data_IF_779000075825
#
_entry.id   IF_779000075825
#
_cell.length_a   1.000
_cell.length_b   1.000
_cell.length_c   1.000
_cell.angle_alpha   90.00
_cell.angle_beta   90.00
_cell.angle_gamma   90.00
#
_symmetry.space_group_name_H-M   'P 1'
#
loop_
_entity.id
_entity.type
_entity.pdbx_description
1 polymer ?
#
# COMPACT_ATOMS: atom_id res chain seq x y z
N UNK A 1 -7.46 -4.72 24.74
CA UNK A 1 -8.09 -4.30 23.07
C UNK A 1 -7.43 -2.87 22.38
N UNK A 2 -7.29 -1.65 22.34
CA UNK A 2 -6.52 -0.51 22.01
C UNK A 2 -5.33 -0.81 21.63
N UNK A 3 -4.85 -1.21 21.83
CA UNK A 3 -3.36 -1.54 21.87
C UNK A 3 -3.48 -2.69 20.44
N UNK A 4 -3.78 -3.54 20.19
CA UNK A 4 -3.90 -4.41 18.81
C UNK A 4 -4.46 -3.75 17.85
N UNK A 5 -5.09 -2.44 18.34
CA UNK A 5 -5.54 -1.70 17.02
C UNK A 5 -4.55 -0.77 16.39
N UNK A 6 -3.41 -0.86 17.28
CA UNK A 6 -2.24 0.00 17.45
C UNK A 6 -1.62 -0.44 16.38
N UNK A 7 -1.65 -2.30 16.45
CA UNK A 7 -0.36 -3.01 15.25
C UNK A 7 -0.89 -2.82 13.93
N UNK A 8 -2.25 -2.57 13.54
CA UNK A 8 -2.56 -2.02 12.36
C UNK A 8 -2.71 -0.59 12.08
N UNK A 9 -1.92 -0.23 11.13
CA UNK A 9 -1.61 0.77 10.69
C UNK A 9 -2.74 1.58 9.49
N UNK A 10 -3.67 2.30 10.79
CA UNK A 10 -4.94 2.74 10.16
C UNK A 10 -5.11 3.55 8.49
N UNK A 11 -3.78 4.13 8.54
CA UNK A 11 -3.17 4.58 7.16
C UNK A 11 -3.35 4.41 6.08
N UNK A 12 -2.86 2.73 6.24
CA UNK A 12 -2.84 1.67 5.25
C UNK A 12 -4.42 0.89 5.21
N UNK A 13 -5.02 0.95 6.33
CA UNK A 13 -6.04 -0.11 6.05
C UNK A 13 -6.82 0.86 5.36
N UNK A 14 -6.87 2.28 5.41
CA UNK A 14 -7.94 3.62 4.80
C UNK A 14 -7.92 3.38 3.11
N UNK A 15 -6.34 3.28 2.86
CA UNK A 15 -6.18 2.99 1.61
C UNK A 15 -6.25 1.88 0.72
N UNK A 16 -6.37 0.50 1.76
CA UNK A 16 -6.66 -0.67 1.50
C UNK A 16 -8.56 -0.66 1.20
N UNK A 17 -8.83 -0.02 1.57
CA UNK A 17 -10.46 -0.05 2.06
C UNK A 17 -11.01 0.93 0.25
N UNK A 18 -10.29 2.12 0.40
CA UNK A 18 -11.10 2.78 -0.33
C UNK A 18 -10.55 2.57 -1.65
N UNK A 19 -9.36 1.65 -1.96
CA UNK A 19 -9.19 1.18 -2.97
C UNK A 19 -9.66 -0.02 -3.41
N UNK A 20 -9.99 -0.91 -2.78
CA UNK A 20 -10.58 -2.23 -2.73
C UNK A 20 -12.33 -1.18 -3.49
N UNK A 21 -12.87 -0.69 -2.62
CA UNK A 21 -14.63 0.06 -3.28
C UNK A 21 -14.10 0.39 -4.88
N UNK A 22 -13.27 1.51 -4.78
CA UNK A 22 -13.21 2.34 -6.32
C UNK A 22 -12.79 0.58 -7.59
N UNK A 23 -12.03 0.34 -7.01
CA UNK A 23 -12.30 -1.14 -8.29
C UNK A 23 -13.29 -1.99 -7.99
N UNK A 24 -14.35 -2.15 -7.32
CA UNK A 24 -15.66 -2.67 -7.61
C UNK A 24 -16.55 -1.45 -8.12
N UNK A 25 -16.60 -0.14 -7.80
CA UNK A 25 -17.09 0.71 -8.65
C UNK A 25 -16.56 0.79 -10.51
N UNK A 26 -15.32 0.85 -10.84
CA UNK A 26 -15.00 0.81 -11.70
C UNK A 26 -14.94 -0.81 -11.93
N UNK A 27 -15.22 -1.77 -11.85
CA UNK A 27 -16.17 -3.07 -12.25
C UNK A 27 -17.04 -2.84 -12.44
N UNK A 28 -18.26 -2.20 -12.16
CA UNK A 28 -19.35 -2.49 -12.52
C UNK A 28 -20.57 -1.82 -11.18
N UNK A 29 -20.26 -0.80 -10.55
CA UNK A 29 -21.08 -0.56 -9.23
C UNK A 29 -20.44 -1.72 -7.96
N UNK A 30 -20.15 -0.68 -6.85
CA UNK A 30 -19.83 -1.24 -5.57
C UNK A 30 -21.28 -1.57 -4.68
N UNK A 31 -21.81 -2.66 -4.36
CA UNK A 31 -22.80 -2.96 -3.95
C UNK A 31 -22.54 -3.00 -2.40
N UNK A 32 -23.60 -3.86 -1.45
CA UNK A 32 -23.18 -3.96 -0.08
C UNK A 32 -22.48 -4.84 0.29
N UNK A 33 -22.28 -5.88 -0.74
CA UNK A 33 -21.21 -6.91 -0.57
C UNK A 33 -19.87 -6.44 -0.73
N UNK A 34 -19.65 -5.78 -1.57
CA UNK A 34 -18.19 -5.08 -2.12
C UNK A 34 -17.73 -3.96 -0.40
N UNK A 35 -18.49 -3.86 0.03
CA UNK A 35 -17.97 -3.44 1.44
C UNK A 35 -17.94 -4.14 2.56
N UNK A 36 -18.40 -5.06 2.87
CA UNK A 36 -18.21 -6.59 3.45
C UNK A 36 -16.72 -7.12 3.09
N UNK A 37 -16.80 -7.40 1.78
CA UNK A 37 -15.30 -7.95 1.43
C UNK A 37 -14.26 -6.72 1.61
N UNK A 38 -14.19 -5.49 1.62
CA UNK A 38 -12.74 -4.43 2.15
C UNK A 38 -12.87 -4.37 2.91
N UNK A 39 -13.84 -4.25 4.33
CA UNK A 39 -13.58 -4.61 5.87
C UNK A 39 -12.62 -5.86 5.89
N UNK A 40 -13.05 -6.86 5.07
CA UNK A 40 -12.52 -8.48 5.51
C UNK A 40 -11.06 -8.36 4.93
N UNK A 41 -10.84 -7.88 3.83
CA UNK A 41 -9.96 -7.62 2.98
C UNK A 41 -8.60 -6.28 4.21
N UNK A 42 -9.13 -5.31 4.78
CA UNK A 42 -8.81 -4.71 5.64
C UNK A 42 -8.05 -5.41 7.08
N UNK A 43 -9.43 -6.47 7.55
CA UNK A 43 -9.35 -6.64 8.71
C UNK A 43 -8.41 -7.79 9.10
N UNK A 44 -8.66 -8.62 7.85
CA UNK A 44 -7.46 -9.49 7.82
C UNK A 44 -6.17 -9.88 7.22
N UNK A 45 -6.50 -9.40 5.86
CA UNK A 45 -5.14 -9.09 4.63
C UNK A 45 -4.27 -8.02 5.04
N UNK A 46 -4.69 -7.26 5.86
CA UNK A 46 -4.13 -5.67 5.71
C UNK A 46 -3.56 -5.97 7.57
N UNK A 47 -4.55 -6.07 8.44
CA UNK A 47 -3.67 -6.46 9.92
C UNK A 47 -3.09 -7.50 9.81
N UNK A 48 -3.18 -8.38 9.21
CA UNK A 48 -1.85 -9.66 9.72
C UNK A 48 -0.08 -8.93 8.79
N UNK A 49 -0.69 -8.51 7.69
CA UNK A 49 0.76 -7.79 7.26
C UNK A 49 1.66 -6.86 8.14
N UNK A 50 1.00 -5.64 8.81
CA UNK A 50 1.22 -4.89 9.69
C UNK A 50 1.79 -5.44 11.06
N UNK A 51 0.58 -6.48 11.17
CA UNK A 51 0.86 -7.16 12.84
C UNK A 51 2.19 -8.13 12.85
N UNK A 52 2.23 -8.82 11.88
CA UNK A 52 3.68 -9.76 11.47
C UNK A 52 4.97 -9.06 11.24
N UNK A 53 4.99 -7.93 10.48
CA UNK A 53 5.48 -7.27 9.92
C UNK A 53 6.07 -6.32 11.81
N UNK A 54 5.29 -6.05 12.52
CA UNK A 54 5.93 -5.62 13.86
C UNK A 54 6.02 -6.52 14.99
N UNK A 55 6.44 -7.60 14.41
CA UNK A 55 6.43 -8.62 15.46
C UNK A 55 7.67 -9.17 14.73
N UNK A 56 8.17 -9.26 13.33
CA UNK A 56 9.44 -9.54 13.11
C UNK A 56 10.65 -8.55 13.30
N UNK A 57 9.53 -6.87 13.13
CA UNK A 57 10.98 -6.28 13.37
C UNK A 57 10.64 -5.46 14.59
N UNK A 58 10.19 -6.20 15.94
CA UNK A 58 10.53 -5.49 17.15
C UNK A 58 11.20 -5.51 18.08
N UNK A 59 12.59 -6.01 17.63
CA UNK A 59 13.69 -5.68 18.03
C UNK A 59 14.73 -4.30 17.33
N UNK A 60 14.57 -4.23 16.09
CA UNK A 60 14.33 -2.90 15.13
C UNK A 60 13.33 -2.05 15.98
N UNK A 61 12.45 -1.64 15.82
CA UNK A 61 11.21 -1.04 16.24
C UNK A 61 12.01 -0.63 18.12
N UNK A 62 12.35 -1.30 18.79
CA UNK A 62 13.08 -0.93 19.92
C UNK A 62 13.94 0.27 20.36
N UNK A 63 14.75 0.38 19.11
CA UNK A 63 15.36 1.25 19.02
C UNK A 63 14.60 2.22 18.28
N UNK A 64 13.97 2.02 17.03
CA UNK A 64 13.52 3.51 16.28
C UNK A 64 12.35 3.86 16.63
N UNK A 65 11.15 3.07 17.28
CA UNK A 65 10.06 3.51 17.49
C UNK A 65 9.53 2.63 18.94
N UNK A 66 10.42 3.38 20.09
CA UNK A 66 10.61 2.74 21.43
C UNK A 66 8.64 2.82 21.75
N UNK A 67 8.02 3.63 21.05
CA UNK A 67 6.41 4.13 21.97
C UNK A 67 5.38 3.06 21.28
N UNK A 68 6.06 1.69 20.05
CA UNK A 68 4.88 0.89 19.26
C UNK A 68 4.53 0.10 20.84
N UNK A 69 3.36 -0.66 20.30
CA UNK A 69 2.89 -1.71 21.12
C UNK A 69 3.91 -2.79 21.89
N UNK A 70 4.80 -3.30 20.46
CA UNK A 70 5.39 -4.43 21.21
C UNK A 70 6.51 -3.89 21.93
N UNK A 71 7.77 -2.86 21.34
CA UNK A 71 8.47 -2.72 22.43
C UNK A 71 8.37 -1.59 23.17
N UNK A 72 6.89 -1.24 23.38
CA UNK A 72 6.47 -0.57 25.04
C UNK A 72 6.55 -1.27 25.94
N UNK A 73 6.55 -2.71 25.80
CA UNK A 73 5.82 -4.22 26.54
C UNK A 73 4.28 -4.12 26.73
N UNK A 74 3.68 -3.10 25.82
CA UNK A 74 1.68 -3.24 25.74
C UNK A 74 1.30 -4.18 25.00
N UNK A 75 1.85 -4.87 24.51
CA UNK A 75 1.74 -6.26 23.97
C UNK A 75 2.74 -7.34 23.87
N UNK A 76 2.92 -8.36 24.63
CA UNK A 76 4.10 -9.32 24.57
C UNK A 76 4.30 -9.83 23.12
N UNK A 77 5.47 -10.38 22.71
CA UNK A 77 5.75 -10.62 21.18
C UNK A 77 4.90 -11.68 21.20
N UNK A 78 4.94 -12.77 21.75
CA UNK A 78 4.41 -14.09 21.66
C UNK A 78 2.50 -13.83 21.63
N UNK A 79 1.87 -13.13 21.72
CA UNK A 79 0.82 -12.35 21.99
C UNK A 79 0.61 -11.43 20.29
N UNK A 80 1.76 -10.98 19.92
CA UNK A 80 1.54 -10.38 18.85
C UNK A 80 1.95 -11.69 17.65
N UNK A 81 2.61 -12.28 17.95
CA UNK A 81 2.97 -13.78 16.88
C UNK A 81 1.21 -14.38 16.74
N UNK A 82 0.94 -15.01 17.95
CA UNK A 82 -0.15 -15.41 17.65
C UNK A 82 -1.49 -14.76 16.81
N UNK A 83 -1.52 -13.70 17.76
CA UNK A 83 -2.61 -12.93 17.06
C UNK A 83 -1.97 -13.03 15.05
N UNK A 84 -0.87 -12.43 14.75
CA UNK A 84 -0.83 -12.41 13.53
C UNK A 84 -0.90 -13.74 12.72
N UNK A 85 -0.31 -14.74 13.52
CA UNK A 85 -0.76 -16.44 12.75
C UNK A 85 -2.14 -16.68 12.83
N UNK A 86 -2.96 -16.24 13.96
CA UNK A 86 -4.54 -16.31 13.50
C UNK A 86 -5.27 -15.73 12.11
N UNK A 87 -4.54 -14.31 12.09
CA UNK A 87 -4.61 -13.74 11.01
C UNK A 87 -4.10 -14.34 9.59
N UNK A 88 -3.38 -14.79 9.70
CA UNK A 88 -2.82 -15.54 8.57
C UNK A 88 -3.46 -16.75 8.26
N UNK A 89 -3.95 -17.67 8.72
CA UNK A 89 -5.03 -18.76 8.80
C UNK A 89 -5.98 -17.98 8.12
N UNK A 90 -6.91 -17.39 8.77
CA UNK A 90 -7.94 -16.21 8.43
C UNK A 90 -7.72 -16.12 6.71
N UNK A 91 -7.06 -15.77 6.69
CA UNK A 91 -6.31 -14.65 5.48
C UNK A 91 -6.40 -16.04 4.18
N UNK A 92 -6.33 -17.55 4.68
CA UNK A 92 -5.92 -18.63 3.80
C UNK A 92 -7.13 -19.95 3.64
N UNK A 93 -8.26 -19.31 4.67
CA UNK A 93 -9.44 -19.72 5.28
C UNK A 93 -10.68 -19.28 4.06
N UNK A 94 -10.73 -18.07 4.49
CA UNK A 94 -11.89 -17.18 4.44
C UNK A 94 -12.25 -16.82 2.79
N UNK A 95 -10.72 -16.85 1.92
CA UNK A 95 -11.22 -16.49 0.56
C UNK A 95 -11.93 -17.77 -0.09
N UNK A 96 -11.67 -18.96 0.52
CA UNK A 96 -12.68 -20.58 -0.10
C UNK A 96 -13.55 -20.18 0.35
N UNK A 97 -14.42 -19.57 0.94
CA UNK A 97 -15.97 -19.23 1.00
C UNK A 97 -16.55 -17.72 -0.07
N UNK A 98 -15.92 -16.97 0.00
CA UNK A 98 -15.94 -16.21 -0.65
C UNK A 98 -15.97 -15.60 -1.63
N UNK A 99 -14.99 -16.21 -2.36
CA UNK A 99 -14.55 -15.91 -3.70
C UNK A 99 -14.79 -16.90 -4.57
N UNK A 100 -15.33 -16.77 -6.04
CA UNK A 100 -15.93 -17.95 -6.84
C UNK A 100 -14.85 -17.85 -8.10
N UNK A 101 -14.64 -16.85 -7.87
CA UNK A 101 -12.94 -17.05 -9.35
C UNK A 101 -11.79 -17.16 -9.02
N UNK A 102 -10.81 -18.13 -9.34
CA UNK A 102 -9.43 -18.23 -9.11
C UNK A 102 -8.71 -17.21 -9.23
N UNK A 103 -9.09 -16.26 -9.87
CA UNK A 103 -8.19 -15.09 -10.07
C UNK A 103 -8.44 -14.06 -9.02
N UNK A 104 -9.70 -13.59 -7.94
CA UNK A 104 -10.08 -13.07 -6.84
C UNK A 104 -9.24 -13.84 -5.86
N UNK A 105 -9.29 -15.50 -5.90
CA UNK A 105 -8.94 -15.88 -4.86
C UNK A 105 -7.34 -15.97 -4.97
N UNK A 106 -6.78 -15.37 -5.94
CA UNK A 106 -5.09 -15.35 -5.98
C UNK A 106 -5.01 -13.98 -5.47
N UNK A 107 -5.48 -13.18 -5.84
CA UNK A 107 -5.46 -11.96 -5.65
C UNK A 107 -5.47 -11.63 -4.02
N UNK A 108 -6.53 -12.18 -3.47
CA UNK A 108 -6.32 -11.70 -2.04
C UNK A 108 -5.00 -13.13 -1.41
N UNK A 109 -4.87 -13.81 -1.93
CA UNK A 109 -4.17 -14.99 -1.11
C UNK A 109 -2.48 -14.19 -1.44
N UNK A 110 -2.83 -13.30 -2.75
CA UNK A 110 -1.46 -12.94 -2.31
C UNK A 110 -0.59 -11.90 -1.64
N UNK A 111 -1.64 -11.01 -0.79
CA UNK A 111 -1.87 -10.24 0.06
C UNK A 111 -0.62 -10.39 1.44
N UNK A 112 -1.20 -11.26 1.63
CA UNK A 112 -0.21 -12.29 3.15
C UNK A 112 0.84 -13.18 2.81
N UNK A 113 1.10 -13.59 1.38
CA UNK A 113 2.32 -14.06 0.75
C UNK A 113 2.78 -12.99 0.23
N UNK A 114 2.90 -11.96 0.27
CA UNK A 114 3.88 -10.35 0.11
C UNK A 114 4.29 -10.30 1.73
N UNK A 115 3.64 -10.21 2.47
CA UNK A 115 3.73 -9.83 3.67
C UNK A 115 4.77 -10.62 4.40
N UNK A 116 4.40 -11.87 4.03
CA UNK A 116 5.54 -12.96 4.73
C UNK A 116 6.71 -12.91 3.99
N UNK A 117 7.11 -12.59 2.29
CA UNK A 117 8.21 -12.39 1.61
C UNK A 117 8.74 -10.79 2.10
N UNK A 118 8.20 -10.07 2.68
CA UNK A 118 8.60 -8.76 2.91
C UNK A 118 9.27 -9.01 4.47
N UNK A 119 8.91 -9.56 5.29
CA UNK A 119 9.34 -9.42 7.09
C UNK A 119 9.79 -10.66 7.29
N UNK A 120 9.29 -11.78 6.22
CA UNK A 120 9.79 -13.14 7.60
C UNK A 120 11.67 -13.67 6.83
N UNK A 121 11.92 -13.92 7.91
CA UNK A 121 13.35 -14.66 7.27
C UNK A 121 13.31 -16.02 6.72
N UNK A 122 14.25 -16.66 6.32
CA UNK A 122 15.30 -15.81 5.49
C UNK A 122 14.93 -15.01 4.38
N UNK A 123 13.85 -14.75 3.96
CA UNK A 123 13.51 -14.09 2.94
C UNK A 123 13.84 -12.82 3.04
N UNK A 124 13.19 -11.89 3.59
CA UNK A 124 13.46 -11.16 4.27
C UNK A 124 13.55 -9.80 3.05
N UNK A 125 12.68 -9.36 2.17
CA UNK A 125 12.69 -8.63 0.81
C UNK A 125 12.93 -7.36 1.20
N UNK A 126 12.35 -6.63 2.86
CA UNK A 126 12.38 -5.31 2.99
C UNK A 126 14.29 -5.25 2.96
N UNK A 127 15.30 -5.80 3.45
CA UNK A 127 16.34 -5.97 3.62
C UNK A 127 17.15 -5.10 1.98
N UNK A 128 16.24 -5.58 0.79
CA UNK A 128 16.80 -5.16 -0.67
C UNK A 128 15.82 -3.95 -1.07
N UNK A 129 15.47 -2.58 -1.29
CA UNK A 129 15.00 -1.42 -1.60
C UNK A 129 14.60 -1.74 -2.92
N UNK A 130 14.85 -1.91 -3.98
CA UNK A 130 14.57 -2.35 -5.16
C UNK A 130 12.79 -3.57 -4.48
N UNK A 131 13.18 -4.67 -4.48
CA UNK A 131 12.09 -5.56 -4.31
C UNK A 131 11.08 -5.40 -2.68
N UNK A 132 12.19 -4.69 -2.21
CA UNK A 132 10.94 -4.20 -1.21
C UNK A 132 9.83 -2.81 -1.75
N UNK A 133 10.39 -1.85 -2.61
CA UNK A 133 9.63 -1.36 -3.36
C UNK A 133 8.50 -2.10 -4.09
N UNK A 134 8.86 -3.05 -5.22
CA UNK A 134 8.22 -4.04 -5.62
C UNK A 134 6.78 -4.38 -5.24
N UNK A 135 7.20 -5.34 -3.75
CA UNK A 135 6.32 -5.91 -2.80
C UNK A 135 5.32 -4.97 -2.82
N UNK A 136 5.33 -3.70 -1.76
CA UNK A 136 5.03 -3.14 -1.24
C UNK A 136 3.74 -2.50 -2.34
N UNK A 137 4.17 -2.33 -4.09
CA UNK A 137 3.86 -1.37 -4.34
C UNK A 137 2.84 -2.59 -5.23
N UNK A 138 2.87 -3.78 -5.34
CA UNK A 138 1.92 -4.98 -5.77
C UNK A 138 1.35 -5.20 -4.45
N UNK A 139 1.24 -4.55 -3.08
CA UNK A 139 0.70 -5.08 -2.01
C UNK A 139 -0.69 -3.91 -2.15
N UNK A 140 -0.27 -2.79 -2.61
CA UNK A 140 -0.84 -1.06 -2.79
C UNK A 140 -1.85 -1.19 -3.68
N UNK A 141 -1.50 -1.88 -4.91
CA UNK A 141 -2.52 -2.07 -6.08
C UNK A 141 -3.73 -3.46 -6.19
N UNK A 142 -2.86 -4.56 -5.60
CA UNK A 142 -4.01 -5.71 -4.80
C UNK A 142 -5.49 -5.42 -4.38
N UNK A 143 -5.78 -4.62 -3.65
CA UNK A 143 -6.84 -4.49 -3.21
C UNK A 143 -7.71 -3.54 -4.52
N UNK A 144 -7.64 -2.43 -5.04
CA UNK A 144 -8.60 -2.07 -5.90
C UNK A 144 -8.50 -3.74 -7.56
N UNK A 145 -7.58 -4.23 -7.63
CA UNK A 145 -7.48 -5.38 -8.76
C UNK A 145 -8.58 -6.49 -8.06
N UNK A 146 -8.63 -6.25 -6.93
CA UNK A 146 -9.37 -7.40 -6.17
C UNK A 146 -10.96 -7.03 -6.29
N UNK A 147 -11.42 -5.50 -6.11
CA UNK A 147 -12.28 -5.27 -6.02
C UNK A 147 -12.73 -4.80 -7.51
N UNK A 148 -12.05 -4.78 -8.43
CA UNK A 148 -12.70 -4.95 -9.86
C UNK A 148 -13.10 -6.21 -10.89
N UNK A 149 -12.01 -7.25 -10.11
CA UNK A 149 -12.52 -8.74 -10.70
C UNK A 149 -13.65 -9.38 -9.64
N UNK A 150 -13.76 -8.58 -9.01
CA UNK A 150 -14.78 -9.39 -8.32
C UNK A 150 -16.47 -8.86 -8.84
N UNK A 151 -16.15 -8.32 -9.36
CA UNK A 151 -17.56 -7.85 -10.50
C UNK A 151 -17.12 -7.83 -11.65
N UNK A 152 -16.45 -7.77 -12.28
CA UNK A 152 -16.00 -7.90 -13.86
C UNK A 152 -14.70 -8.81 -13.99
N UNK A 153 -14.67 -9.53 -15.38
CA UNK A 153 -13.92 -10.37 -15.26
C UNK A 153 -13.27 -10.68 -16.66
N UNK A 154 -13.14 -8.96 -17.10
CA UNK A 154 -12.75 -8.66 -18.41
C UNK A 154 -10.92 -7.89 -18.35
N UNK A 155 -10.34 -7.79 -18.90
CA UNK A 155 -8.54 -6.81 -19.16
C UNK A 155 -8.39 -5.65 -19.43
N UNK A 156 -9.38 -4.69 -19.86
CA UNK A 156 -10.05 -3.39 -20.20
C UNK A 156 -9.07 -2.86 -18.98
N UNK A 157 -9.19 -2.72 -17.83
CA UNK A 157 -7.86 -2.16 -17.10
C UNK A 157 -6.64 -2.72 -16.55
N UNK A 158 -6.40 -3.39 -17.67
CA UNK A 158 -5.06 -3.46 -17.24
C UNK A 158 -3.73 -2.94 -17.19
N UNK A 159 -3.79 -1.61 -18.08
CA UNK A 159 -3.61 0.03 -18.48
C UNK A 159 -3.43 0.27 -17.35
N UNK A 160 -4.80 0.66 -16.44
CA UNK A 160 -4.84 1.21 -15.27
C UNK A 160 -3.90 0.72 -14.07
N UNK A 161 -4.16 -0.56 -14.31
CA UNK A 161 -3.33 -0.96 -12.90
C UNK A 161 -1.84 -0.95 -13.39
N UNK A 162 -1.16 -1.17 -14.57
CA UNK A 162 -0.15 -0.84 -15.11
C UNK A 162 0.46 0.76 -14.27
N UNK A 163 -0.68 1.30 -14.62
CA UNK A 163 -0.03 2.72 -14.49
C UNK A 163 -0.19 3.31 -12.89
N UNK A 164 -1.01 2.38 -12.05
CA UNK A 164 -1.07 2.44 -10.43
C UNK A 164 0.03 2.09 -9.71
N UNK A 165 0.90 0.74 -10.53
CA UNK A 165 1.49 -0.19 -10.07
C UNK A 165 2.91 1.04 -10.35
N UNK A 166 3.06 1.76 -11.48
CA UNK A 166 4.19 2.41 -11.60
C UNK A 166 4.12 3.62 -10.53
N UNK A 167 2.99 4.04 -10.61
CA UNK A 167 2.78 5.07 -9.58
C UNK A 167 3.20 5.15 -7.97
N UNK A 168 2.79 3.68 -7.94
CA UNK A 168 3.13 2.92 -6.17
C UNK A 168 4.67 2.87 -6.49
N UNK A 169 4.98 2.04 -7.34
CA UNK A 169 6.43 1.81 -7.52
C UNK A 169 7.75 3.07 -7.45
N UNK A 170 6.94 4.25 -8.07
CA UNK A 170 7.58 5.51 -7.69
C UNK A 170 7.95 6.09 -6.55
N UNK A 171 6.50 6.20 -6.16
CA UNK A 171 6.87 6.72 -4.23
C UNK A 171 7.15 5.88 -3.50
N UNK A 172 6.83 4.55 -3.86
CA UNK A 172 7.94 3.66 -2.23
C UNK A 172 8.64 4.15 -2.04
N UNK A 173 10.11 4.20 -2.61
CA UNK A 173 11.33 4.14 -2.59
C UNK A 173 11.33 5.48 -1.54
N UNK A 174 10.68 7.03 -2.05
CA UNK A 174 10.89 8.17 -1.04
C UNK A 174 10.74 7.66 0.84
N UNK A 175 9.93 6.17 1.20
CA UNK A 175 10.33 6.15 2.51
C UNK A 175 11.48 5.92 2.88
N UNK A 176 12.66 5.41 2.16
CA UNK A 176 13.57 5.51 2.81
C UNK A 176 14.84 6.56 3.32
N UNK A 177 13.98 7.42 2.99
CA UNK A 177 14.32 9.06 3.74
C UNK A 177 14.37 9.14 4.71
N UNK A 178 12.67 8.55 4.95
CA UNK A 178 12.57 8.91 6.62
C UNK A 178 13.30 7.45 7.50
N UNK A 179 13.74 6.41 6.77
CA UNK A 179 13.84 4.94 7.24
C UNK A 179 16.14 5.13 7.20
N UNK A 180 16.74 6.10 7.15
CA UNK A 180 18.26 6.21 6.54
C UNK A 180 18.80 5.81 8.46
N UNK A 181 18.48 6.31 9.72
CA UNK A 181 18.86 6.00 11.08
C UNK A 181 18.64 4.08 11.60
N UNK A 182 17.34 4.60 10.44
CA UNK A 182 16.48 2.91 11.11
C UNK A 182 17.52 1.68 10.55
N UNK A 183 17.87 1.50 8.94
CA UNK A 183 18.62 1.36 8.46
C UNK A 183 20.15 1.17 8.65
N UNK A 184 20.60 2.09 8.81
CA UNK A 184 21.72 2.24 9.34
C UNK A 184 22.12 1.33 10.54
N UNK A 185 21.71 1.24 11.40
CA UNK A 185 21.17 0.60 12.92
C UNK A 185 21.63 -0.96 12.82
N UNK A 186 20.83 -1.45 11.58
CA UNK A 186 20.38 -2.57 11.49
C UNK A 186 21.37 -2.83 10.35
N UNK A 187 22.00 -2.31 9.35
CA UNK A 187 23.14 -2.91 8.16
C UNK A 187 21.81 -3.32 6.98
N UNK A 188 20.94 -2.76 6.23
CA UNK A 188 20.19 -2.57 5.58
C UNK A 188 20.34 -1.47 4.64
N UNK A 189 19.92 -2.04 3.18
CA UNK A 189 20.56 -0.94 2.90
C UNK A 189 19.95 0.49 2.75
N UNK A 190 20.02 1.71 2.74
CA UNK A 190 19.21 2.73 1.72
C UNK A 190 19.57 3.60 1.32
N UNK A 191 18.80 4.00 -0.24
CA UNK A 191 18.91 4.16 -1.37
C UNK A 191 19.06 5.21 -0.83
N UNK A 192 18.57 6.46 0.10
CA UNK A 192 18.81 7.77 0.17
C UNK A 192 20.48 7.83 0.61
N UNK A 193 20.51 7.36 1.23
CA UNK A 193 22.14 7.03 1.99
C UNK A 193 23.33 6.89 1.01
N UNK A 194 23.17 6.12 -0.16
CA UNK A 194 23.56 5.78 -1.23
C UNK A 194 23.81 6.77 -2.28
N UNK A 195 22.37 7.51 -2.89
CA UNK A 195 21.74 8.79 -3.84
C UNK A 195 22.22 9.75 -3.34
N UNK A 196 21.51 10.30 -2.23
CA UNK A 196 21.03 11.51 -1.46
C UNK A 196 20.25 12.20 -2.35
N UNK A 197 19.75 13.05 -2.76
CA UNK A 197 19.08 14.27 -3.53
C UNK A 197 18.67 13.76 -4.92
N UNK A 198 19.94 12.66 -5.70
CA UNK A 198 19.36 11.97 -6.44
C UNK A 198 18.27 10.76 -6.33
N UNK A 199 18.16 10.25 -5.63
CA UNK A 199 16.75 9.22 -5.20
C UNK A 199 15.52 10.19 -5.59
N UNK A 200 15.08 11.48 -5.80
CA UNK A 200 14.25 11.95 -6.27
C UNK A 200 13.84 12.10 -7.99
N UNK A 201 15.05 11.49 -8.79
CA UNK A 201 14.93 11.57 -9.91
C UNK A 201 14.30 10.01 -10.02
N UNK A 202 14.41 9.19 -9.41
CA UNK A 202 12.95 7.62 -9.54
C UNK A 202 11.91 8.26 -9.21
N UNK A 203 11.44 8.99 -8.53
CA UNK A 203 9.84 9.24 -8.59
C UNK A 203 9.78 9.61 -9.70
N UNK A 204 10.14 11.11 -10.12
CA UNK A 204 10.12 12.05 -10.86
C UNK A 204 9.91 11.06 -12.27
N UNK A 205 10.94 10.48 -12.48
CA UNK A 205 10.86 9.56 -13.92
C UNK A 205 10.12 8.48 -14.08
N UNK A 206 9.36 7.63 -12.68
CA UNK A 206 8.27 7.07 -13.06
C UNK A 206 6.82 7.53 -12.90
N UNK A 207 6.45 8.83 -12.26
CA UNK A 207 5.80 10.22 -12.67
C UNK A 207 5.14 10.02 -14.00
N UNK A 208 6.13 10.65 -14.40
CA UNK A 208 6.52 11.54 -15.86
C UNK A 208 5.84 10.37 -17.10
N UNK A 209 6.59 8.63 -16.87
CA UNK A 209 6.00 7.64 -17.45
C UNK A 209 4.66 7.48 -17.36
N UNK A 210 4.19 7.33 -15.96
CA UNK A 210 2.78 7.48 -15.98
C UNK A 210 2.45 8.80 -16.73
N UNK A 211 2.24 9.67 -16.79
CA UNK A 211 1.44 10.62 -17.32
C UNK A 211 1.77 10.59 -19.00
N UNK A 212 2.76 10.18 -19.39
CA UNK A 212 3.22 9.55 -20.88
C UNK A 212 1.90 8.64 -20.89
N UNK A 213 1.88 7.31 -20.40
CA UNK A 213 0.97 6.01 -20.56
C UNK A 213 -0.72 7.24 -20.56
N UNK A 214 -0.85 7.53 -19.55
CA UNK A 214 -2.30 7.93 -19.31
C UNK A 214 -2.73 9.05 -20.95
N UNK A 215 -1.90 9.92 -21.68
CA UNK A 215 -2.23 9.86 -22.96
C UNK A 215 -2.50 9.39 -24.35
N UNK A 216 -1.55 7.76 -23.85
CA UNK A 216 -1.89 6.89 -24.82
C UNK A 216 -2.58 5.96 -24.35
N UNK A 217 -3.52 5.68 -23.30
CA UNK A 217 -4.54 5.16 -22.91
C UNK A 217 -5.63 6.06 -23.13
N UNK A 218 -7.15 5.13 -22.91
CA UNK A 218 -8.40 5.64 -23.13
C UNK A 218 -8.96 5.45 -21.51
N UNK A 219 -8.81 6.25 -20.89
CA UNK A 219 -9.82 6.05 -19.24
C UNK A 219 -10.52 6.37 -18.98
N UNK A 220 -11.29 6.79 -20.20
CA UNK A 220 -12.34 8.02 -20.38
C UNK A 220 -11.87 9.05 -19.23
N UNK A 221 -12.92 10.19 -19.56
CA UNK A 221 -12.71 11.71 -18.60
C UNK A 221 -12.29 11.63 -17.32
N UNK A 222 -13.05 11.06 -16.53
CA UNK A 222 -13.15 10.95 -15.50
C UNK A 222 -11.73 10.62 -15.00
N UNK A 223 -11.46 9.54 -14.51
CA UNK A 223 -10.51 8.68 -14.41
C UNK A 223 -9.04 9.61 -14.70
N UNK A 224 -9.55 9.66 -16.25
CA UNK A 224 -8.22 10.39 -17.08
C UNK A 224 -7.76 11.35 -15.85
N UNK A 225 -9.02 12.58 -15.81
CA UNK A 225 -8.63 14.04 -14.88
C UNK A 225 -8.24 13.13 -13.43
N UNK A 226 -8.75 12.23 -12.81
CA UNK A 226 -8.14 11.87 -11.45
C UNK A 226 -6.65 11.34 -11.32
N UNK A 227 -6.12 10.19 -12.39
CA UNK A 227 -4.79 10.09 -12.79
C UNK A 227 -3.82 11.12 -12.62
N UNK A 228 -4.68 12.48 -13.53
CA UNK A 228 -3.89 13.75 -13.94
C UNK A 228 -3.61 14.42 -12.47
N UNK A 229 -4.72 14.08 -12.21
CA UNK A 229 -4.48 15.72 -10.39
C UNK A 229 -3.40 14.57 -9.51
N UNK A 230 -3.60 12.80 -9.80
CA UNK A 230 -2.46 12.34 -8.63
C UNK A 230 -1.38 12.68 -8.78
N UNK A 231 -1.07 12.32 -10.67
CA UNK A 231 0.14 12.58 -10.49
C UNK A 231 0.98 13.41 -10.45
N UNK A 232 0.21 14.81 -10.59
CA UNK A 232 0.65 16.54 -10.67
C UNK A 232 1.16 17.06 -9.38
N UNK A 233 -0.63 16.36 -8.67
CA UNK A 233 -0.36 16.59 -6.99
C UNK A 233 1.20 15.72 -6.65
N UNK A 234 1.46 14.83 -6.83
CA UNK A 234 2.57 14.15 -6.10
C UNK A 234 4.03 14.82 -6.82
N UNK A 235 4.05 15.03 -8.19
CA UNK A 235 5.23 15.86 -8.57
C UNK A 235 5.67 17.11 -7.89
N UNK A 236 4.14 17.99 -7.51
CA UNK A 236 4.27 18.93 -6.65
C UNK A 236 4.98 19.29 -5.65
N UNK A 237 4.41 17.81 -4.54
CA UNK A 237 4.41 17.68 -3.42
C UNK A 237 6.57 17.32 -3.73
N UNK A 238 6.89 16.64 -4.36
CA UNK A 238 7.98 16.15 -4.42
C UNK A 238 9.21 17.46 -4.79
N UNK A 239 8.02 18.73 -5.63
CA UNK A 239 9.19 20.01 -6.12
C UNK A 239 9.34 20.67 -4.70
N UNK A 240 8.26 21.15 -3.95
CA UNK A 240 7.91 21.74 -2.75
C UNK A 240 8.85 21.32 -1.92
N UNK A 241 9.12 19.88 -1.13
CA UNK A 241 9.97 19.36 -0.09
C UNK A 241 11.34 19.17 -0.41
N UNK A 242 11.92 19.35 -1.82
CA UNK A 242 12.72 19.18 -2.15
C UNK A 242 13.84 20.62 -1.88
N UNK A 243 13.09 21.79 -1.77
CA UNK A 243 13.52 23.12 -1.51
C UNK A 243 13.83 23.16 0.20
N UNK A 244 13.21 22.24 0.76
CA UNK A 244 13.26 21.94 2.24
C UNK A 244 13.68 20.98 2.85
N UNK A 245 14.94 20.96 2.58
CA UNK A 245 16.19 19.75 2.86
C UNK A 245 15.94 18.56 3.91
N UNK A 246 15.07 20.12 4.89
CA UNK A 246 15.14 19.84 6.30
C UNK A 246 13.87 19.04 6.89
N UNK A 247 13.30 19.35 6.08
CA UNK A 247 12.04 18.58 6.43
C UNK A 247 11.65 17.59 4.68
N UNK A 248 12.81 16.96 4.19
CA UNK A 248 12.22 16.08 3.20
C UNK A 248 11.65 14.61 3.88
N UNK A 249 12.33 14.22 4.68
CA UNK A 249 11.34 13.15 5.72
C UNK A 249 10.48 13.03 6.08
N UNK A 250 9.46 14.26 6.00
CA UNK A 250 7.61 14.22 5.42
C UNK A 250 7.19 13.95 4.41
N UNK A 251 8.31 13.79 3.34
CA UNK A 251 7.28 13.83 1.93
C UNK A 251 6.41 12.78 1.55
N UNK A 252 7.61 11.29 1.99
CA UNK A 252 6.29 10.08 2.20
C UNK A 252 5.05 10.56 2.61
N UNK A 253 5.10 10.85 3.95
CA UNK A 253 4.11 10.66 4.61
C UNK A 253 3.12 11.81 4.50
N UNK A 254 3.39 12.97 3.78
CA UNK A 254 2.71 13.72 2.82
C UNK A 254 2.27 13.27 1.74
N UNK A 255 2.87 12.69 0.95
CA UNK A 255 2.38 11.50 -0.14
C UNK A 255 1.31 10.88 0.40
N UNK A 256 1.53 10.07 1.24
CA UNK A 256 0.33 9.35 1.80
C UNK A 256 -0.68 9.42 2.10
N UNK A 257 -0.86 10.97 2.93
CA UNK A 257 -2.24 11.06 3.10
C UNK A 257 -2.93 11.82 2.33
N UNK A 258 -2.47 12.63 1.36
CA UNK A 258 -2.89 13.00 0.00
C UNK A 258 -3.44 12.38 -0.65
N UNK A 259 -2.80 10.74 -0.75
CA UNK A 259 -3.34 9.45 -1.73
C UNK A 259 -4.90 9.26 -0.98
N UNK A 260 -4.68 9.00 0.70
CA UNK A 260 -5.77 8.99 1.72
C UNK A 260 -7.14 10.19 0.93
N UNK A 261 -6.70 10.81 0.71
CA UNK A 261 -7.78 12.14 0.79
C UNK A 261 -8.80 11.82 -0.78
N UNK A 262 -7.54 12.24 -1.63
CA UNK A 262 -7.45 11.89 -3.00
C UNK A 262 -8.22 10.79 -3.55
N UNK A 263 -7.81 9.49 -3.17
CA UNK A 263 -8.95 8.23 -3.22
C UNK A 263 -10.06 8.23 -2.67
N UNK A 264 -10.38 8.74 -1.61
CA UNK A 264 -11.76 8.56 -0.56
C UNK A 264 -12.71 9.55 -1.85
N UNK A 265 -11.63 11.25 -2.37
CA UNK A 265 -12.98 11.65 -3.22
C UNK A 265 -13.29 11.56 -4.40
N UNK A 266 -12.18 10.59 -4.75
CA UNK A 266 -12.33 9.65 -5.93
C UNK A 266 -13.48 8.59 -6.05
N UNK A 267 -13.41 8.34 -4.82
CA UNK A 267 -14.78 6.66 -4.94
C UNK A 267 -15.87 7.62 -4.52
N UNK A 268 -16.11 9.37 -3.70
CA UNK A 268 -17.76 10.04 -3.93
C UNK A 268 -17.86 10.16 -5.16
N UNK A 269 -16.89 10.68 -5.78
CA UNK A 269 -17.40 11.73 -7.66
C UNK A 269 -17.69 9.91 -8.80
N UNK A 270 -17.09 9.19 -7.89
CA UNK A 270 -17.68 7.67 -8.82
C UNK A 270 -19.12 7.40 -8.64
N UNK A 271 -19.68 7.69 -6.92
CA UNK A 271 -20.97 7.40 -6.75
C UNK A 271 -22.12 8.36 -7.18
N UNK A 272 -21.34 9.89 -7.27
CA UNK A 272 -22.28 10.79 -7.57
C UNK A 272 -22.43 10.49 -8.97
N UNK A 273 -22.07 10.10 -9.66
CA UNK A 273 -22.09 9.54 -11.13
C UNK A 273 -23.08 8.48 -11.61
N UNK A 274 -23.38 7.75 -10.72
CA UNK A 274 -24.58 6.60 -10.44
C UNK A 274 -25.68 7.00 -10.41
N UNK A 275 -25.49 7.67 -9.27
CA UNK A 275 -26.92 8.22 -8.86
C UNK A 275 -27.74 9.54 -9.96
#
# INVERSE_FOLDING_TARGET
MLSYFQLCRIDAALIAFFSYLVGAELGGGAHWHDIVVAISVTLISTNFIYSFNSWADRELDRISKPNRPIPSGKIKPSHALIYSLVLLVFSFVYPWFVYKSYLTLFLFLLLPILGLLYSAKPIRLRRYPIPAAITISLGLITPIMLGYFMNRADTEMVALFTVLFLFCLSIVPLKKIEEVEEDRKTGDRNLYSEWGVLLLIWPLSGLLLGLILILFFDFGNVLKTYLFILIISSIACIFIFSRFKNKLYLLYQTMIYMVIIEIGIFYWLLKLMES
#
